data_IF_531005935500
#
_entry.id   IF_531005935500
#
_cell.length_a   1.000
_cell.length_b   1.000
_cell.length_c   1.000
_cell.angle_alpha   90.00
_cell.angle_beta   90.00
_cell.angle_gamma   90.00
#
_symmetry.space_group_name_H-M   'P 1'
#
loop_
_entity.id
_entity.type
_entity.pdbx_description
1 polymer ?
#
# COMPACT_ATOMS: atom_id res chain seq x y z
N UNK A 1 -8.85 -29.79 -15.05
CA UNK A 1 -8.41 -28.61 -14.57
C UNK A 1 -7.44 -28.03 -15.92
N UNK A 2 -6.49 -29.27 -16.95
CA UNK A 2 -6.20 -28.09 -18.10
C UNK A 2 -7.39 -27.90 -19.02
N UNK A 3 -8.25 -27.85 -18.99
CA UNK A 3 -9.29 -27.61 -20.08
C UNK A 3 -10.65 -26.50 -19.29
N UNK A 4 -10.36 -26.30 -17.67
CA UNK A 4 -10.66 -25.16 -17.83
C UNK A 4 -10.07 -24.24 -17.69
N UNK A 5 -8.49 -24.52 -17.78
CA UNK A 5 -7.46 -23.36 -18.34
C UNK A 5 -7.87 -22.90 -20.12
N UNK A 6 -7.60 -23.82 -20.93
CA UNK A 6 -8.56 -23.46 -22.30
C UNK A 6 -9.51 -22.71 -22.61
N UNK A 7 -10.67 -23.52 -21.67
CA UNK A 7 -11.86 -22.80 -21.79
C UNK A 7 -11.57 -20.95 -21.30
N UNK A 8 -10.89 -20.70 -20.57
CA UNK A 8 -10.64 -19.37 -19.92
C UNK A 8 -10.02 -18.68 -21.24
N UNK A 9 -8.61 -19.12 -21.40
CA UNK A 9 -8.22 -18.94 -22.23
C UNK A 9 -8.71 -18.23 -24.06
N UNK A 10 -10.02 -19.31 -24.45
CA UNK A 10 -10.51 -19.23 -25.38
C UNK A 10 -11.63 -17.90 -24.98
N UNK A 11 -12.62 -18.15 -23.86
CA UNK A 11 -13.24 -16.94 -23.65
C UNK A 11 -12.51 -15.75 -23.55
N UNK A 12 -11.73 -15.33 -23.09
CA UNK A 12 -10.67 -14.36 -23.22
C UNK A 12 -10.63 -14.17 -24.48
N UNK A 13 -10.26 -14.79 -25.26
CA UNK A 13 -9.69 -14.99 -26.72
C UNK A 13 -11.00 -14.76 -28.06
N UNK A 14 -11.71 -14.84 -27.49
CA UNK A 14 -13.14 -14.66 -28.05
C UNK A 14 -13.63 -13.37 -27.85
N UNK A 15 -13.93 -12.44 -26.53
CA UNK A 15 -13.28 -11.11 -26.06
C UNK A 15 -12.49 -10.36 -26.92
N UNK A 16 -11.45 -10.70 -27.01
CA UNK A 16 -10.39 -10.14 -27.51
C UNK A 16 -10.53 -9.84 -29.01
N UNK A 17 -11.39 -10.82 -29.85
CA UNK A 17 -12.02 -10.24 -31.55
C UNK A 17 -12.96 -9.17 -31.88
N UNK A 18 -13.36 -8.19 -30.73
CA UNK A 18 -14.51 -7.22 -30.56
C UNK A 18 -13.26 -6.08 -30.25
N UNK A 19 -12.46 -6.13 -29.99
CA UNK A 19 -11.24 -4.67 -30.21
C UNK A 19 -12.10 -3.76 -29.04
N UNK A 20 -12.12 -4.54 -27.86
CA UNK A 20 -12.45 -3.60 -26.94
C UNK A 20 -11.09 -3.41 -25.84
N UNK A 21 -9.83 -2.78 -26.54
CA UNK A 21 -8.66 -2.57 -25.28
C UNK A 21 -8.61 -1.70 -24.15
N UNK A 22 -8.69 -1.70 -23.09
CA UNK A 22 -8.31 -1.21 -22.25
C UNK A 22 -6.88 -0.16 -22.20
N UNK A 23 -6.63 0.99 -21.39
CA UNK A 23 -5.69 1.85 -21.33
C UNK A 23 -4.61 1.82 -20.36
N UNK A 24 -3.43 1.63 -20.60
CA UNK A 24 -2.58 1.98 -19.31
C UNK A 24 -2.50 3.66 -19.29
N UNK A 25 -2.20 4.05 -18.26
CA UNK A 25 -1.91 5.59 -18.71
C UNK A 25 -0.67 5.85 -17.43
N UNK A 26 0.05 6.28 -18.51
CA UNK A 26 1.60 6.96 -18.09
C UNK A 26 1.35 8.32 -18.35
N UNK A 27 1.96 8.80 -16.93
CA UNK A 27 2.67 10.49 -16.47
C UNK A 27 3.84 10.80 -17.09
N UNK A 28 3.73 11.46 -18.46
CA UNK A 28 4.98 12.04 -18.56
C UNK A 28 5.51 12.93 -17.29
N UNK A 29 5.90 12.29 -16.44
CA UNK A 29 7.31 13.28 -15.74
C UNK A 29 7.96 14.03 -16.71
N UNK A 30 8.55 15.29 -16.61
CA UNK A 30 8.89 16.11 -16.85
C UNK A 30 10.66 15.37 -16.36
N UNK A 31 11.93 15.23 -17.58
CA UNK A 31 12.39 14.81 -17.55
C UNK A 31 13.82 14.38 -16.09
N UNK A 32 13.36 14.98 -15.13
CA UNK A 32 14.27 15.11 -13.85
C UNK A 32 14.11 14.28 -13.09
N UNK A 33 13.45 13.10 -13.05
CA UNK A 33 13.81 11.60 -11.74
C UNK A 33 13.78 10.32 -12.85
N UNK A 34 14.97 10.30 -13.73
CA UNK A 34 14.74 8.97 -13.65
C UNK A 34 16.33 8.83 -15.00
N UNK A 35 17.14 9.81 -14.55
CA UNK A 35 19.02 9.32 -14.59
C UNK A 35 19.29 8.43 -13.23
N UNK A 36 19.36 7.34 -13.15
CA UNK A 36 19.52 6.92 -12.70
C UNK A 36 19.50 5.55 -13.05
N UNK A 37 19.76 5.22 -14.37
CA UNK A 37 20.43 3.38 -15.06
C UNK A 37 20.43 4.06 -16.43
N UNK A 38 21.87 4.65 -16.66
CA UNK A 38 22.56 3.24 -17.98
C UNK A 38 24.05 3.80 -17.56
N UNK A 39 24.98 3.03 -17.68
CA UNK A 39 26.74 2.44 -16.97
C UNK A 39 26.27 2.21 -18.94
N UNK A 40 26.78 2.37 -20.01
CA UNK A 40 27.91 1.49 -20.52
C UNK A 40 29.03 2.12 -20.17
N UNK A 41 30.05 1.54 -19.85
CA UNK A 41 31.71 1.99 -19.80
C UNK A 41 31.72 1.86 -21.15
N UNK A 42 32.76 2.81 -21.06
CA UNK A 42 33.87 3.42 -22.57
C UNK A 42 33.57 4.69 -23.00
N UNK A 43 34.11 5.64 -22.61
CA UNK A 43 34.58 7.05 -23.25
C UNK A 43 35.68 7.42 -22.66
N UNK A 44 36.57 7.98 -23.53
CA UNK A 44 38.07 8.14 -22.94
C UNK A 44 38.11 9.71 -22.32
N UNK A 45 39.60 9.51 -21.39
CA UNK A 45 40.04 10.72 -21.32
C UNK A 45 40.28 12.38 -22.02
N UNK A 46 39.35 13.29 -21.70
CA UNK A 46 39.54 14.79 -21.76
C UNK A 46 38.70 15.62 -21.86
N UNK A 47 39.12 16.86 -21.49
CA UNK A 47 38.21 18.14 -21.54
C UNK A 47 37.45 18.21 -19.87
N UNK A 48 38.14 18.70 -19.14
CA UNK A 48 38.02 20.19 -18.06
C UNK A 48 36.91 21.13 -18.41
N UNK A 49 36.10 21.21 -17.31
CA UNK A 49 35.35 22.57 -16.91
C UNK A 49 33.85 23.00 -17.46
N UNK A 50 33.09 22.47 -17.11
CA UNK A 50 31.07 22.87 -17.03
C UNK A 50 30.85 22.25 -15.71
N UNK A 51 30.65 22.95 -14.82
CA UNK A 51 30.05 23.17 -13.88
C UNK A 51 28.63 22.18 -13.69
N UNK A 52 28.35 21.53 -13.03
CA UNK A 52 27.11 20.88 -12.69
C UNK A 52 25.82 21.88 -12.70
N UNK A 53 24.67 21.71 -13.25
CA UNK A 53 23.63 22.75 -13.11
C UNK A 53 23.23 22.74 -11.14
N UNK A 54 23.17 23.49 -10.57
CA UNK A 54 22.73 23.44 -9.23
C UNK A 54 21.59 23.05 -8.82
N UNK A 55 21.59 21.75 -8.33
CA UNK A 55 20.58 21.48 -7.97
C UNK A 55 19.16 22.24 -6.58
N UNK A 56 18.25 22.82 -7.44
CA UNK A 56 17.28 24.20 -7.00
C UNK A 56 16.60 23.40 -5.57
N UNK A 57 16.75 21.93 -5.38
CA UNK A 57 15.81 21.04 -4.45
C UNK A 57 16.77 21.14 -2.97
N UNK A 58 16.09 22.16 -2.32
CA UNK A 58 16.46 22.51 -0.93
C UNK A 58 15.86 21.08 -0.51
N UNK A 59 17.08 20.10 0.33
CA UNK A 59 16.56 18.81 0.78
C UNK A 59 15.65 19.69 2.28
N UNK A 60 14.56 19.22 2.28
CA UNK A 60 13.56 19.49 3.53
C UNK A 60 14.51 18.50 4.57
N UNK A 61 14.57 18.53 5.92
CA UNK A 61 15.37 18.14 6.90
C UNK A 61 14.23 17.18 6.61
N UNK A 62 14.82 15.87 7.13
CA UNK A 62 14.27 14.75 7.74
C UNK A 62 12.74 15.00 8.65
N UNK A 63 11.78 15.00 8.77
CA UNK A 63 10.84 14.55 9.76
C UNK A 63 11.47 13.92 10.99
N UNK A 64 10.92 14.34 12.26
CA UNK A 64 10.97 14.12 13.82
C UNK A 64 10.79 12.96 14.25
N UNK A 65 9.26 13.27 13.84
CA UNK A 65 8.19 12.23 14.32
C UNK A 65 6.94 11.36 12.83
N UNK A 66 6.20 10.78 13.47
CA UNK A 66 5.42 10.17 12.84
C UNK A 66 4.14 11.71 12.53
N UNK A 67 3.81 11.87 13.57
CA UNK A 67 2.99 13.56 13.23
C UNK A 67 3.60 13.89 13.05
N UNK A 68 4.74 14.46 12.37
CA UNK A 68 5.29 15.31 11.88
C UNK A 68 5.37 15.34 10.53
N UNK A 69 5.56 14.03 10.01
CA UNK A 69 5.58 13.40 8.68
C UNK A 69 3.95 13.36 8.22
N UNK A 70 3.44 13.01 8.75
CA UNK A 70 1.93 13.06 8.42
C UNK A 70 0.89 14.46 8.33
N UNK A 71 1.66 15.50 9.25
CA UNK A 71 1.36 16.99 9.25
C UNK A 71 1.92 17.80 7.82
N UNK A 72 3.32 17.23 7.39
CA UNK A 72 3.79 18.04 5.83
C UNK A 72 2.72 17.14 4.90
N UNK A 73 1.96 16.18 4.59
CA UNK A 73 1.39 15.48 3.84
C UNK A 73 0.08 15.94 3.52
N UNK A 74 -0.34 16.63 2.38
CA UNK A 74 -1.69 17.03 2.08
C UNK A 74 -2.42 15.99 1.72
N UNK A 75 -2.14 15.15 1.35
CA UNK A 75 -2.63 13.80 0.81
C UNK A 75 -1.96 12.22 1.43
N UNK A 76 -2.86 11.61 2.77
CA UNK A 76 -1.72 10.40 2.90
C UNK A 76 -2.10 9.25 1.59
N UNK A 77 -1.68 8.03 1.59
CA UNK A 77 -1.01 7.00 1.00
C UNK A 77 -1.40 6.06 1.69
N UNK A 78 -2.20 4.77 1.28
CA UNK A 78 -2.85 3.68 2.16
C UNK A 78 -1.67 3.44 2.64
N UNK A 79 -0.67 3.22 1.59
CA UNK A 79 0.80 2.89 2.44
C UNK A 79 0.96 3.60 3.70
N UNK A 80 0.57 4.63 3.89
CA UNK A 80 0.77 5.41 5.13
C UNK A 80 0.03 4.81 6.00
N UNK A 81 -0.98 4.56 5.89
CA UNK A 81 -2.10 3.94 6.69
C UNK A 81 -1.64 2.58 7.24
N UNK A 82 -0.96 1.97 6.58
CA UNK A 82 -0.84 0.36 6.77
C UNK A 82 0.54 -0.26 6.88
N UNK A 83 1.69 0.88 6.66
CA UNK A 83 2.79 0.22 6.94
C UNK A 83 3.29 -0.11 8.05
N UNK A 84 2.43 0.73 9.10
CA UNK A 84 2.46 0.17 11.20
C UNK A 84 2.14 -0.92 11.15
N UNK A 85 1.17 -1.49 10.44
CA UNK A 85 0.36 -2.96 11.11
C UNK A 85 1.17 -3.37 11.54
N UNK A 86 2.13 -4.12 11.44
CA UNK A 86 3.10 -5.32 12.16
C UNK A 86 3.99 -4.36 13.11
N UNK A 87 4.17 -3.59 13.05
CA UNK A 87 4.98 -2.53 13.89
C UNK A 87 5.26 -1.37 13.93
N UNK A 88 4.74 -0.45 14.18
CA UNK A 88 4.93 0.65 14.05
C UNK A 88 6.39 1.29 14.54
N UNK A 89 7.27 1.04 15.19
CA UNK A 89 8.33 1.73 15.75
C UNK A 89 9.41 1.27 14.61
N UNK A 90 8.87 -0.22 13.64
CA UNK A 90 9.71 0.04 12.07
C UNK A 90 9.44 1.04 10.98
N UNK A 91 7.87 1.00 11.29
CA UNK A 91 7.33 2.60 10.31
C UNK A 91 7.66 3.95 10.63
N UNK A 92 8.17 4.03 11.89
CA UNK A 92 8.25 5.66 12.85
C UNK A 92 10.13 5.10 11.90
N UNK A 93 10.78 4.43 12.15
CA UNK A 93 12.10 4.38 11.72
C UNK A 93 12.26 4.53 10.01
N UNK A 94 11.63 4.02 9.24
CA UNK A 94 11.72 3.94 8.02
C UNK A 94 11.22 5.36 7.78
N UNK A 95 10.30 6.04 8.23
CA UNK A 95 10.23 7.77 8.52
C UNK A 95 11.09 8.76 8.53
N UNK A 96 11.92 8.09 9.50
CA UNK A 96 13.23 8.76 9.81
C UNK A 96 13.43 8.92 9.11
N UNK A 97 14.34 7.64 8.55
CA UNK A 97 15.36 7.45 7.35
C UNK A 97 14.94 7.34 6.07
N UNK A 98 13.82 8.30 5.45
CA UNK A 98 13.48 8.71 4.11
C UNK A 98 13.69 7.27 3.52
N UNK A 99 12.87 6.61 3.85
CA UNK A 99 12.60 5.40 3.33
C UNK A 99 12.26 4.99 1.63
N UNK A 100 11.37 6.69 1.39
CA UNK A 100 10.85 6.81 -0.05
C UNK A 100 12.38 7.18 -0.91
N UNK A 101 13.41 7.69 -0.37
CA UNK A 101 14.34 7.61 -1.07
C UNK A 101 15.23 6.51 -1.92
N UNK A 102 16.11 6.51 -2.75
CA UNK A 102 16.75 5.36 -3.11
C UNK A 102 17.91 5.28 -2.16
N UNK A 103 18.55 4.72 -1.90
CA UNK A 103 19.24 4.27 -0.48
C UNK A 103 20.51 5.07 -0.47
N UNK A 104 21.33 5.31 -1.22
CA UNK A 104 22.89 6.15 -1.54
C UNK A 104 21.80 7.82 -0.81
N UNK A 105 20.59 7.90 -0.91
CA UNK A 105 20.23 9.43 -0.64
C UNK A 105 19.83 9.40 1.03
N UNK A 106 19.65 8.49 1.16
CA UNK A 106 19.43 8.14 3.00
C UNK A 106 19.83 8.24 4.01
N UNK A 107 19.75 8.92 4.90
CA UNK A 107 20.51 9.16 5.87
C UNK A 107 21.45 7.86 6.53
N UNK A 108 22.63 7.76 7.35
CA UNK A 108 23.80 6.59 7.76
C UNK A 108 22.57 5.93 8.74
N UNK A 109 22.24 7.19 9.64
CA UNK A 109 21.90 6.58 11.27
C UNK A 109 20.55 7.61 11.19
N UNK A 110 19.77 7.54 12.32
CA UNK A 110 18.41 8.12 12.54
C UNK A 110 18.62 8.27 14.37
N UNK A 111 17.80 9.33 14.75
CA UNK A 111 17.86 9.97 15.81
C UNK A 111 16.54 9.75 16.11
N UNK A 112 15.88 8.72 17.14
CA UNK A 112 14.69 8.81 17.38
C UNK A 112 13.74 10.12 18.78
N UNK A 113 13.09 9.56 18.59
CA UNK A 113 12.08 10.73 19.29
C UNK A 113 12.86 10.91 21.00
N UNK A 114 13.40 9.47 21.41
CA UNK A 114 13.90 9.59 22.36
C UNK A 114 15.14 9.64 22.63
N UNK A 115 15.88 10.13 21.25
CA UNK A 115 17.11 10.93 21.40
C UNK A 115 18.31 9.62 21.17
N UNK A 116 17.67 8.31 21.05
CA UNK A 116 19.03 7.01 20.34
C UNK A 116 19.35 7.19 18.97
N UNK A 117 20.26 6.19 19.11
CA UNK A 117 20.81 6.74 17.42
C UNK A 117 20.72 5.74 16.92
N UNK A 118 19.94 5.11 16.04
CA UNK A 118 20.19 3.90 15.19
C UNK A 118 20.78 3.82 14.42
N UNK A 119 21.52 2.47 13.89
CA UNK A 119 22.01 2.29 12.24
C UNK A 119 21.43 0.93 11.87
N UNK A 120 20.70 1.13 10.77
CA UNK A 120 20.00 -0.06 10.35
C UNK A 120 21.13 -0.71 9.76
N UNK A 121 20.56 -2.41 9.45
CA UNK A 121 21.50 -3.09 8.45
C UNK A 121 21.49 -2.90 7.00
N UNK A 122 22.74 -2.05 6.28
CA UNK A 122 22.35 -1.43 4.63
C UNK A 122 21.87 -3.07 4.14
N UNK A 123 22.63 -3.97 4.39
CA UNK A 123 22.54 -5.41 3.65
C UNK A 123 20.73 -5.53 3.84
N UNK A 124 20.48 -5.68 4.81
CA UNK A 124 18.67 -5.96 4.35
C UNK A 124 17.90 -4.76 4.15
N UNK A 125 18.40 -3.74 4.12
CA UNK A 125 17.75 -2.58 3.53
C UNK A 125 18.21 -3.13 1.84
N UNK A 126 19.10 -3.01 1.28
CA UNK A 126 19.51 -3.43 -0.04
C UNK A 126 18.51 -4.55 -0.73
N UNK A 127 18.95 -5.76 0.11
CA UNK A 127 17.93 -6.89 -0.01
C UNK A 127 16.59 -6.44 -0.53
N UNK A 128 15.83 -5.94 0.76
CA UNK A 128 14.64 -5.04 0.49
C UNK A 128 14.23 -4.42 -1.30
N UNK A 129 15.18 -3.78 -1.04
CA UNK A 129 15.11 -2.52 -2.16
C UNK A 129 15.01 -3.66 -3.89
N UNK A 130 15.90 -4.16 -3.48
CA UNK A 130 15.58 -5.51 -5.13
C UNK A 130 14.64 -6.58 -4.99
N UNK A 131 14.14 -6.80 -3.56
CA UNK A 131 12.65 -7.44 -3.75
C UNK A 131 11.03 -6.45 -4.13
N UNK A 132 11.67 -5.41 -3.94
CA UNK A 132 10.51 -4.38 -4.03
C UNK A 132 10.68 -3.78 -5.32
N UNK A 133 11.76 -3.89 -6.29
CA UNK A 133 12.07 -4.18 -7.77
C UNK A 133 11.22 -4.55 -8.35
N UNK A 134 11.77 -6.15 -8.18
CA UNK A 134 11.11 -7.13 -8.45
C UNK A 134 9.68 -6.98 -8.43
N UNK A 135 9.39 -6.93 -7.48
CA UNK A 135 7.88 -6.66 -7.37
C UNK A 135 7.22 -5.98 -8.50
N UNK A 136 7.48 -4.48 -8.56
CA UNK A 136 7.18 -3.35 -9.35
C UNK A 136 7.14 -3.83 -10.56
N UNK A 137 8.21 -4.82 -11.23
CA UNK A 137 8.41 -5.13 -12.28
C UNK A 137 7.13 -6.43 -12.87
N UNK A 138 6.99 -7.07 -11.95
CA UNK A 138 5.58 -8.03 -11.83
C UNK A 138 4.27 -7.23 -12.52
N UNK A 139 4.19 -6.22 -11.26
CA UNK A 139 2.92 -5.33 -11.60
C UNK A 139 2.74 -5.13 -13.33
N UNK A 140 4.37 -3.78 -13.44
CA UNK A 140 4.28 -3.78 -14.80
C UNK A 140 3.61 -4.77 -16.05
N UNK A 141 4.31 -5.77 -15.75
CA UNK A 141 4.06 -6.96 -16.92
C UNK A 141 2.79 -7.29 -16.48
N UNK A 142 1.90 -7.41 -15.34
CA UNK A 142 0.65 -7.84 -14.97
C UNK A 142 -0.48 -6.86 -15.96
N UNK A 143 0.00 -5.38 -15.47
CA UNK A 143 -0.84 -4.41 -16.10
C UNK A 143 -0.58 -4.33 -17.75
N UNK A 144 0.51 -4.81 -18.29
CA UNK A 144 0.59 -4.83 -20.03
C UNK A 144 -0.30 -6.25 -20.55
N UNK A 145 -0.52 -7.27 -19.52
CA UNK A 145 -1.46 -8.17 -20.20
C UNK A 145 -2.86 -7.53 -20.11
N UNK A 146 -3.32 -6.76 -19.62
CA UNK A 146 -4.87 -6.24 -19.70
C UNK A 146 -5.07 -5.43 -20.16
N UNK A 147 -3.80 -4.04 -20.30
CA UNK A 147 -4.33 -3.20 -20.55
C UNK A 147 -2.67 -2.95 -21.54
N UNK A 148 -2.85 -2.67 -22.83
CA UNK A 148 -1.40 -3.06 -23.87
C UNK A 148 -1.01 -1.28 -24.10
N UNK A 149 -2.35 -0.66 -24.38
CA UNK A 149 -2.62 0.38 -25.00
C UNK A 149 -1.86 1.37 -24.12
N UNK A 150 -1.12 2.30 -24.33
CA UNK A 150 -0.32 3.20 -23.72
C UNK A 150 -0.71 4.79 -23.89
N UNK A 151 -1.21 5.49 -23.38
CA UNK A 151 -1.88 6.63 -23.11
C UNK A 151 -0.88 7.57 -22.46
N UNK A 152 0.24 8.32 -23.01
CA UNK A 152 0.94 9.67 -22.14
C UNK A 152 0.52 11.02 -22.11
N UNK A 153 -0.01 11.05 -20.87
CA UNK A 153 -0.82 12.58 -19.97
C UNK A 153 0.31 13.23 -19.83
N UNK A 154 -0.05 14.42 -20.31
CA UNK A 154 1.28 16.21 -20.17
C UNK A 154 0.14 16.42 -19.17
N UNK A 155 0.63 16.26 -17.83
CA UNK A 155 0.04 17.12 -16.43
C UNK A 155 1.01 18.12 -16.32
N UNK A 156 0.22 19.76 -16.36
CA UNK A 156 0.77 20.92 -16.15
C UNK A 156 0.41 21.82 -15.09
N UNK A 157 -1.03 21.11 -14.75
CA UNK A 157 -1.94 21.34 -13.29
C UNK A 157 -1.99 20.92 -12.41
N UNK A 158 -1.57 20.89 -11.22
CA UNK A 158 -2.69 20.11 -10.36
C UNK A 158 -3.92 19.64 -10.19
N UNK A 159 -4.84 20.49 -11.12
CA UNK A 159 -6.18 20.23 -11.47
C UNK A 159 -6.13 18.88 -12.26
N UNK A 160 -5.59 18.68 -13.30
CA UNK A 160 -5.04 17.67 -14.72
C UNK A 160 -4.64 15.97 -13.79
N UNK A 161 -3.93 16.14 -13.10
CA UNK A 161 -3.55 15.26 -11.99
C UNK A 161 -4.55 14.34 -11.19
N UNK A 162 -5.94 15.58 -10.59
CA UNK A 162 -7.03 14.73 -9.88
C UNK A 162 -8.00 14.54 -11.17
N UNK A 163 -8.21 15.35 -12.30
CA UNK A 163 -9.30 14.65 -13.31
C UNK A 163 -8.62 13.71 -14.10
N UNK A 164 -7.37 13.23 -13.99
CA UNK A 164 -6.56 12.11 -14.31
C UNK A 164 -7.35 10.84 -13.74
N UNK A 165 -7.10 11.40 -12.52
CA UNK A 165 -7.73 10.04 -10.94
C UNK A 165 -9.08 9.79 -11.51
N UNK A 166 -9.72 10.73 -11.30
CA UNK A 166 -11.22 10.52 -11.29
C UNK A 166 -11.56 9.83 -12.98
N UNK A 167 -10.84 10.27 -14.09
CA UNK A 167 -11.41 9.45 -15.55
C UNK A 167 -10.76 7.79 -15.36
N UNK A 168 -9.81 7.82 -14.83
CA UNK A 168 -9.04 6.50 -14.76
C UNK A 168 -9.71 4.97 -13.85
N UNK A 169 -10.18 6.43 -12.68
CA UNK A 169 -11.43 5.78 -12.02
C UNK A 169 -12.38 5.29 -12.23
N UNK A 170 -13.24 6.14 -12.94
CA UNK A 170 -14.76 5.45 -13.71
C UNK A 170 -14.69 4.95 -15.02
N UNK A 171 -13.49 5.03 -15.74
CA UNK A 171 -12.78 3.79 -17.11
C UNK A 171 -13.06 2.70 -16.80
N UNK A 172 -12.07 2.51 -15.62
CA UNK A 172 -11.54 1.55 -14.87
C UNK A 172 -12.61 0.53 -14.22
N UNK A 173 -13.52 1.30 -13.68
CA UNK A 173 -14.78 0.40 -13.41
C UNK A 173 -15.56 0.08 -14.36
N UNK A 174 -15.62 0.77 -15.65
CA UNK A 174 -16.49 0.76 -16.84
C UNK A 174 -16.04 -0.53 -17.48
N UNK A 175 -14.55 -0.87 -17.47
CA UNK A 175 -13.92 -1.51 -18.48
C UNK A 175 -14.03 -2.80 -17.58
N UNK A 176 -13.90 -2.87 -16.46
CA UNK A 176 -14.07 -3.82 -15.65
C UNK A 176 -15.38 -4.50 -15.51
N UNK A 177 -16.59 -3.67 -15.72
CA UNK A 177 -17.85 -4.05 -16.10
C UNK A 177 -17.80 -4.87 -17.72
N UNK A 178 -17.43 -4.16 -18.09
CA UNK A 178 -17.72 -4.30 -20.15
C UNK A 178 -16.94 -5.32 -20.25
N UNK A 179 -15.52 -5.04 -19.93
CA UNK A 179 -14.83 -6.32 -20.37
C UNK A 179 -13.34 -7.25 -19.12
N UNK A 180 -14.57 -7.00 -18.64
CA UNK A 180 -14.22 -8.54 -17.49
C UNK A 180 -13.34 -8.24 -16.30
N UNK A 181 -11.97 -7.45 -16.64
CA UNK A 181 -11.11 -6.77 -15.55
C UNK A 181 -10.52 -5.92 -16.17
N UNK A 182 -9.90 -4.66 -14.92
CA UNK A 182 -9.08 -3.56 -15.40
C UNK A 182 -7.92 -3.37 -13.86
N UNK A 183 -6.72 -2.99 -13.98
CA UNK A 183 -5.39 -3.16 -13.34
C UNK A 183 -5.51 -1.18 -12.79
N UNK A 184 -4.42 -1.38 -11.93
CA UNK A 184 -4.26 -0.13 -11.47
C UNK A 184 -4.76 1.09 -11.44
N UNK A 185 -6.37 0.89 -10.55
CA UNK A 185 -7.24 1.92 -10.72
C UNK A 185 -6.84 2.73 -9.32
N UNK A 186 -6.69 4.11 -9.48
CA UNK A 186 -6.71 4.90 -8.82
C UNK A 186 -7.86 4.91 -7.86
N UNK A 187 -8.06 4.99 -6.11
CA UNK A 187 -9.06 5.55 -5.11
C UNK A 187 -8.41 6.40 -4.47
N UNK A 188 -9.46 7.55 -3.90
CA UNK A 188 -9.04 8.84 -3.13
C UNK A 188 -10.49 8.87 -2.02
N UNK A 189 -10.66 9.25 -1.07
CA UNK A 189 -11.31 9.74 -0.20
C UNK A 189 -10.71 10.00 0.70
N UNK A 190 -12.28 9.97 1.81
CA UNK A 190 -11.64 10.93 3.56
C UNK A 190 -11.97 9.82 4.48
N UNK A 191 -10.50 9.87 5.45
CA UNK A 191 -10.54 8.89 6.42
C UNK A 191 -9.94 9.57 7.71
N UNK A 192 -10.82 9.52 8.72
CA UNK A 192 -10.93 11.04 9.68
C UNK A 192 -10.34 12.28 9.54
N UNK A 193 -11.20 12.64 8.16
CA UNK A 193 -11.02 14.09 7.45
C UNK A 193 -9.28 14.52 6.67
N UNK A 194 -9.09 13.25 6.80
CA UNK A 194 -7.71 13.37 6.08
C UNK A 194 -8.00 12.71 4.59
N UNK A 195 -7.75 13.25 3.73
CA UNK A 195 -7.71 13.10 2.21
C UNK A 195 -6.78 11.94 1.80
N UNK A 196 -6.93 10.88 1.69
CA UNK A 196 -6.33 9.33 1.55
C UNK A 196 -6.62 9.18 -0.07
N UNK A 197 -5.55 8.25 -0.53
CA UNK A 197 -5.28 8.23 -1.90
C UNK A 197 -4.87 6.60 -1.98
N UNK A 198 -4.86 5.58 -3.16
CA UNK A 198 -4.54 4.24 -3.30
C UNK A 198 -4.57 3.96 -4.80
N UNK A 199 -4.01 2.59 -5.00
CA UNK A 199 -4.00 2.41 -6.36
C UNK A 199 -4.22 0.82 -6.20
N UNK A 200 -5.59 0.19 -6.53
CA UNK A 200 -6.33 -1.21 -6.85
C UNK A 200 -5.15 -1.77 -7.90
N UNK A 201 -4.67 -2.52 -7.48
CA UNK A 201 -3.94 -3.41 -8.66
C UNK A 201 -4.76 -4.06 -9.89
N UNK A 202 -5.92 -4.69 -9.41
CA UNK A 202 -6.71 -5.29 -10.27
C UNK A 202 -8.80 -5.22 -9.50
N UNK A 203 -9.41 -5.36 -10.65
CA UNK A 203 -10.63 -5.17 -9.82
C UNK A 203 -11.01 -5.95 -11.67
N UNK A 204 -11.91 -7.17 -10.99
CA UNK A 204 -12.48 -8.21 -11.91
C UNK A 204 -14.15 -8.29 -11.74
N UNK A 205 -14.51 -8.43 -13.02
CA UNK A 205 -16.11 -8.82 -12.97
C UNK A 205 -16.40 -10.45 -12.13
N UNK A 206 -17.80 -10.16 -11.41
CA UNK A 206 -17.92 -11.78 -10.82
C UNK A 206 -19.58 -11.74 -11.39
N UNK A 207 -19.70 -12.24 -12.34
CA UNK A 207 -21.30 -12.31 -12.64
C UNK A 207 -21.70 -10.91 -12.80
N UNK A 208 -22.47 -10.63 -11.92
CA UNK A 208 -23.51 -9.19 -11.82
C UNK A 208 -22.29 -8.41 -10.81
N UNK A 209 -21.72 -8.49 -10.08
CA UNK A 209 -20.51 -7.51 -9.20
C UNK A 209 -19.27 -7.42 -9.79
N UNK A 210 -18.29 -6.84 -9.14
CA UNK A 210 -16.84 -6.47 -8.83
C UNK A 210 -16.43 -7.06 -7.70
N UNK A 211 -15.04 -8.04 -8.45
CA UNK A 211 -14.23 -8.29 -6.82
C UNK A 211 -12.94 -7.47 -7.44
N UNK A 212 -12.49 -6.98 -5.77
CA UNK A 212 -11.01 -6.39 -5.70
C UNK A 212 -10.32 -6.96 -5.40
N UNK A 213 -8.89 -7.15 -6.00
CA UNK A 213 -7.72 -7.78 -5.44
C UNK A 213 -6.39 -7.07 -5.62
N UNK A 214 -5.47 -7.58 -4.72
CA UNK A 214 -4.04 -7.17 -4.73
C UNK A 214 -3.19 -8.22 -4.76
N UNK A 215 -2.42 -7.89 -5.36
CA UNK A 215 -1.10 -8.73 -5.93
C UNK A 215 0.35 -8.69 -5.18
N UNK A 216 0.51 -10.24 -4.09
CA UNK A 216 1.49 -9.77 -3.76
C UNK A 216 2.19 -11.13 -4.16
N UNK A 217 4.01 -10.40 -4.66
CA UNK A 217 4.87 -11.46 -5.08
C UNK A 217 5.61 -12.03 -4.19
N UNK A 218 5.64 -13.26 -4.30
CA UNK A 218 6.57 -14.24 -3.14
C UNK A 218 7.38 -15.30 -3.66
N UNK A 219 8.26 -15.48 -3.53
CA UNK A 219 9.41 -16.80 -3.81
C UNK A 219 8.96 -18.15 -3.50
N UNK A 220 8.44 -18.13 -1.57
CA UNK A 220 8.40 -19.23 -1.65
C UNK A 220 6.22 -19.96 -2.19
N UNK A 221 6.34 -21.32 -2.33
CA UNK A 221 5.04 -21.44 -3.04
C UNK A 221 3.87 -21.99 -1.80
N UNK A 222 4.31 -22.26 -0.42
CA UNK A 222 3.48 -21.83 0.73
C UNK A 222 2.51 -20.70 0.67
N UNK A 223 1.79 -20.58 0.76
CA UNK A 223 0.72 -19.12 1.05
C UNK A 223 1.09 -18.24 2.49
N UNK A 224 1.58 -17.10 2.78
CA UNK A 224 1.91 -16.55 3.85
C UNK A 224 0.23 -17.59 5.17
N UNK A 225 1.29 -17.24 6.43
CA UNK A 225 0.22 -17.52 7.31
C UNK A 225 -1.20 -16.46 7.23
N UNK A 226 -1.96 -16.36 8.45
CA UNK A 226 -3.42 -15.34 8.35
C UNK A 226 -2.55 -14.50 8.67
N UNK A 227 -1.77 -14.40 10.09
CA UNK A 227 -1.29 -13.34 10.64
C UNK A 227 0.18 -12.22 9.71
N UNK A 228 0.16 -13.13 8.73
CA UNK A 228 1.34 -12.75 7.93
C UNK A 228 0.43 -11.29 6.64
N UNK A 229 -0.74 -11.75 6.87
CA UNK A 229 -1.95 -11.04 5.62
C UNK A 229 -2.30 -10.57 6.05
N UNK A 230 -2.59 -10.16 7.52
CA UNK A 230 -2.88 -8.42 8.04
C UNK A 230 -2.81 -7.09 6.87
N UNK A 231 -1.60 -7.19 6.59
CA UNK A 231 -1.21 -6.23 6.45
C UNK A 231 -1.91 -5.87 4.77
N UNK A 232 -2.02 -7.09 4.09
CA UNK A 232 -2.67 -6.99 2.96
C UNK A 232 -4.39 -6.65 2.77
N UNK A 233 -4.44 -7.53 3.97
CA UNK A 233 -6.17 -7.49 4.62
C UNK A 233 -6.56 -6.04 4.83
N UNK A 234 -5.84 -5.36 5.38
CA UNK A 234 -6.01 -4.13 5.67
C UNK A 234 -5.90 -3.12 4.62
N UNK A 235 -4.89 -3.39 3.85
CA UNK A 235 -4.76 -2.06 2.60
C UNK A 235 -6.07 -2.60 1.47
N UNK A 236 -6.50 -3.97 1.36
CA UNK A 236 -7.64 -4.17 0.41
C UNK A 236 -9.02 -3.40 1.01
N UNK A 237 -9.10 -3.70 2.16
CA UNK A 237 -9.99 -2.98 2.92
C UNK A 237 -10.41 -1.81 3.12
N UNK A 238 -8.93 -1.24 3.24
CA UNK A 238 -9.44 0.20 2.88
C UNK A 238 -9.13 1.12 1.32
N UNK A 239 -8.72 -0.02 0.34
CA UNK A 239 -9.04 0.46 -1.05
C UNK A 239 -10.18 0.17 -1.43
N UNK A 240 -10.96 -1.14 -1.11
CA UNK A 240 -12.58 -1.10 -0.96
C UNK A 240 -13.54 0.00 -0.02
N UNK A 241 -12.88 0.70 0.74
CA UNK A 241 -13.93 1.65 1.71
C UNK A 241 -13.55 3.14 0.67
N UNK A 242 -12.22 3.26 0.18
CA UNK A 242 -11.96 4.48 -0.81
C UNK A 242 -12.94 4.21 -2.11
N UNK A 243 -12.80 3.32 -2.76
CA UNK A 243 -13.42 3.00 -3.93
C UNK A 243 -15.41 3.43 -3.62
N UNK A 244 -15.82 2.61 -2.84
CA UNK A 244 -17.23 2.85 -2.54
C UNK A 244 -17.15 4.24 -2.14
N UNK A 245 -16.60 4.83 -1.30
CA UNK A 245 -16.91 6.54 -0.95
C UNK A 245 -16.94 7.02 -2.17
N UNK A 246 -15.63 6.87 -2.87
CA UNK A 246 -15.53 7.99 -4.34
C UNK A 246 -16.62 7.34 -5.10
N UNK A 247 -17.52 6.22 -5.54
CA UNK A 247 -18.39 5.69 -6.12
C UNK A 247 -19.96 6.48 -6.11
N UNK A 248 -19.68 6.54 -4.67
CA UNK A 248 -21.02 7.15 -3.77
C UNK A 248 -21.28 8.59 -4.28
N UNK A 249 -19.98 9.20 -3.83
CA UNK A 249 -19.51 10.78 -4.67
C UNK A 249 -20.07 10.95 -5.91
N UNK A 250 -19.53 10.17 -6.95
CA UNK A 250 -20.08 10.36 -7.99
C UNK A 250 -21.22 10.47 -8.38
N UNK A 251 -21.69 8.91 -7.97
CA UNK A 251 -23.09 8.31 -8.93
C UNK A 251 -24.16 8.93 -7.70
N UNK A 252 -24.00 9.07 -6.56
CA UNK A 252 -24.68 9.63 -5.08
C UNK A 252 -25.96 8.30 -5.22
N UNK A 253 -25.25 7.04 -5.48
CA UNK A 253 -25.85 5.31 -5.66
C UNK A 253 -25.04 5.26 -4.52
N UNK A 254 -26.04 3.97 -2.66
CA UNK A 254 -25.78 3.44 -2.13
C UNK A 254 -25.70 1.91 -3.14
N UNK A 255 -24.69 1.02 -2.51
CA UNK A 255 -24.53 -0.11 -3.07
C UNK A 255 -25.26 -1.75 -1.53
N UNK A 256 -25.26 -2.68 -2.14
CA UNK A 256 -25.49 -3.40 -1.02
C UNK A 256 -24.55 -3.55 -0.46
N UNK A 257 -23.20 -3.70 -1.07
CA UNK A 257 -22.04 -4.13 0.02
C UNK A 257 -20.85 -3.15 0.54
N UNK A 258 -21.99 -1.43 0.15
CA UNK A 258 -21.11 -0.79 1.00
C UNK A 258 -20.23 -1.13 2.02
N UNK A 259 -18.98 -0.60 2.11
CA UNK A 259 -18.61 0.03 3.30
C UNK A 259 -19.04 1.12 4.52
N UNK A 260 -20.15 0.89 5.42
CA UNK A 260 -20.60 1.51 6.49
C UNK A 260 -20.13 2.69 7.07
N UNK A 261 -19.08 2.79 6.67
CA UNK A 261 -17.82 4.12 7.16
C UNK A 261 -17.36 4.47 5.78
N UNK A 262 -17.78 4.21 4.52
CA UNK A 262 -17.03 5.12 3.79
C UNK A 262 -18.15 6.29 3.01
N UNK A 263 -17.20 7.22 3.19
CA UNK A 263 -17.75 8.82 3.18
C UNK A 263 -17.62 9.05 1.87
N UNK A 264 -18.85 9.55 1.20
CA UNK A 264 -18.91 10.26 -0.21
C UNK A 264 -18.14 11.53 -0.50
N UNK A 265 -16.81 10.82 -1.30
CA UNK A 265 -16.31 12.31 -1.80
C UNK A 265 -17.44 13.33 -2.50
N UNK A 266 -17.75 14.24 -1.57
CA UNK A 266 -17.59 15.62 -2.17
C UNK A 266 -16.64 16.65 -2.46
N UNK A 267 -17.08 16.63 -4.30
CA UNK A 267 -16.14 17.96 -5.07
C UNK A 267 -15.54 19.03 -4.33
N UNK A 268 -16.71 19.42 -3.99
CA UNK A 268 -16.09 21.03 -3.20
C UNK A 268 -15.12 20.44 -2.15
N UNK A 269 -15.40 19.77 -1.50
CA UNK A 269 -14.30 19.41 -0.38
C UNK A 269 -13.13 18.93 -0.79
N UNK A 270 -13.22 17.71 -2.19
CA UNK A 270 -11.88 17.92 -2.44
C UNK A 270 -10.99 18.77 -3.03
N UNK A 271 -12.02 19.84 -3.73
CA UNK A 271 -11.25 21.07 -3.83
C UNK A 271 -10.36 22.01 -3.59
N UNK A 272 -11.20 22.02 -2.05
CA UNK A 272 -10.72 23.11 -0.75
C UNK A 272 -9.27 22.13 -0.34
N UNK A 273 -9.61 21.09 -0.12
CA UNK A 273 -8.11 20.34 0.70
C UNK A 273 -7.16 20.30 0.14
N UNK A 274 -7.34 20.38 -1.28
CA UNK A 274 -6.04 20.79 -2.68
C UNK A 274 -5.87 22.15 -2.80
N UNK A 275 -6.75 22.64 -3.03
CA UNK A 275 -6.51 24.12 -2.75
C UNK A 275 -6.56 23.95 -4.39
N UNK A 276 -7.86 23.90 -4.76
CA UNK A 276 -8.08 23.76 -6.71
C UNK A 276 -9.72 25.00 -6.57
N UNK A 277 -9.83 25.41 -7.86
CA UNK A 277 -10.91 26.09 -8.42
C UNK A 277 -11.57 24.87 -9.43
N UNK A 278 -12.69 24.63 -8.98
CA UNK A 278 -13.32 23.46 -9.95
C UNK A 278 -13.69 23.77 -11.60
N UNK A 279 -14.03 25.09 -11.33
CA UNK A 279 -14.19 25.71 -12.59
C UNK A 279 -13.15 26.25 -13.59
N UNK A 280 -11.99 26.11 -12.90
CA UNK A 280 -10.91 26.49 -13.97
C UNK A 280 -10.60 25.60 -14.82
N UNK A 281 -10.26 26.30 -16.24
CA UNK A 281 -9.94 25.60 -17.18
C UNK A 281 -8.69 24.57 -17.08
N UNK A 282 -8.60 23.00 -17.01
CA UNK A 282 -7.56 22.15 -17.62
C UNK A 282 -6.55 22.61 -18.42
N UNK A 283 -5.49 22.40 -18.30
CA UNK A 283 -4.47 22.62 -19.46
C UNK A 283 -4.58 21.92 -20.92
N UNK A 284 -4.27 22.66 -21.67
CA UNK A 284 -4.76 22.57 -23.23
C UNK A 284 -3.86 20.94 -23.96
N UNK A 285 -2.89 20.76 -23.03
CA UNK A 285 -2.08 19.32 -23.13
C UNK A 285 -2.87 18.17 -22.65
N UNK A 286 -3.41 18.35 -21.72
CA UNK A 286 -4.05 17.46 -20.77
C UNK A 286 -5.50 17.39 -21.77
N UNK A 287 -6.19 18.59 -22.26
CA UNK A 287 -7.33 17.72 -22.89
C UNK A 287 -7.15 17.66 -24.16
N UNK A 288 -6.07 17.98 -25.26
CA UNK A 288 -5.55 17.08 -25.85
C UNK A 288 -5.16 15.68 -25.65
N UNK A 289 -4.48 15.21 -24.56
CA UNK A 289 -4.55 13.51 -24.29
C UNK A 289 -5.97 13.01 -24.12
N UNK A 290 -6.72 13.65 -23.43
CA UNK A 290 -8.23 13.09 -22.95
C UNK A 290 -8.70 12.95 -24.37
N UNK A 291 -8.45 13.80 -25.64
CA UNK A 291 -8.98 13.56 -26.72
C UNK A 291 -8.26 12.29 -27.68
N UNK A 292 -7.25 12.46 -27.26
CA UNK A 292 -6.34 11.14 -28.07
C UNK A 292 -7.04 9.78 -27.37
N UNK A 293 -6.69 9.78 -25.81
CA UNK A 293 -7.24 8.29 -25.27
C UNK A 293 -8.86 8.09 -25.32
N UNK A 294 -9.61 8.80 -25.88
CA UNK A 294 -10.91 8.67 -26.33
C UNK A 294 -10.79 8.02 -27.83
N UNK A 295 -10.01 8.85 -28.48
CA UNK A 295 -10.24 8.02 -29.89
C UNK A 295 -9.31 6.64 -30.13
N UNK A 296 -8.20 6.21 -29.13
CA UNK A 296 -7.74 4.90 -29.52
C UNK A 296 -8.00 4.36 -29.03
N UNK A 297 -9.10 4.33 -28.06
CA UNK A 297 -8.91 3.56 -26.95
C UNK A 297 -10.72 3.31 -26.26
N UNK A 298 -11.43 2.04 -26.22
CA UNK A 298 -12.13 2.00 -25.31
C UNK A 298 -12.62 2.21 -24.38
N UNK A 299 -13.44 3.38 -24.79
CA UNK A 299 -13.58 4.56 -23.07
C UNK A 299 -15.56 4.75 -23.63
N UNK A 300 -16.25 4.92 -22.27
CA UNK A 300 -17.39 5.22 -22.39
C UNK A 300 -17.73 6.81 -23.02
N UNK A 301 -16.83 7.25 -22.72
CA UNK A 301 -16.68 9.15 -23.49
C UNK A 301 -17.39 8.86 -25.00
N UNK A 302 -17.55 10.38 -25.84
CA UNK A 302 -17.32 10.42 -27.07
C UNK A 302 -16.77 12.03 -27.45
N UNK A 303 -16.20 12.45 -28.67
CA UNK A 303 -15.43 13.14 -28.81
C UNK A 303 -15.90 14.98 -28.45
N UNK A 304 -17.57 14.57 -29.17
CA UNK A 304 -18.27 15.69 -28.74
C UNK A 304 -18.42 16.21 -27.34
N UNK A 305 -17.90 15.44 -25.86
CA UNK A 305 -18.24 15.57 -25.32
C UNK A 305 -16.72 16.51 -24.13
N UNK A 306 -15.88 16.29 -25.20
CA UNK A 306 -14.63 16.99 -24.34
C UNK A 306 -14.16 18.63 -24.86
N UNK A 307 -14.67 19.24 -25.09
CA UNK A 307 -14.56 20.84 -25.34
C UNK A 307 -14.57 21.61 -24.07
N UNK A 308 -13.36 22.34 -23.57
CA UNK A 308 -13.24 23.18 -22.36
C UNK A 308 -13.31 22.57 -21.25
N UNK A 309 -12.40 21.31 -21.01
CA UNK A 309 -12.61 20.72 -19.53
C UNK A 309 -12.34 21.70 -18.05
N UNK A 310 -13.23 21.18 -17.34
CA UNK A 310 -12.59 21.93 -15.76
C UNK A 310 -13.13 20.23 -14.73
N UNK A 311 -12.56 20.38 -13.56
CA UNK A 311 -12.81 19.22 -12.70
C UNK A 311 -14.55 19.34 -12.72
N UNK A 312 -15.55 20.05 -12.33
CA UNK A 312 -16.84 19.71 -12.78
C UNK A 312 -17.39 18.87 -13.82
N UNK A 313 -16.47 19.42 -15.49
CA UNK A 313 -17.20 18.49 -16.64
C UNK A 313 -16.46 17.09 -16.09
N UNK A 314 -15.20 16.60 -15.81
CA UNK A 314 -14.75 15.48 -15.66
C UNK A 314 -15.55 14.90 -14.90
N UNK A 315 -15.92 15.31 -13.49
CA UNK A 315 -16.97 14.60 -12.65
C UNK A 315 -18.49 14.49 -13.37
N UNK A 316 -18.85 15.06 -14.28
CA UNK A 316 -19.87 14.49 -14.70
C UNK A 316 -20.02 13.45 -16.11
N UNK A 317 -18.71 13.41 -16.68
CA UNK A 317 -17.97 12.49 -17.21
C UNK A 317 -17.90 10.78 -16.91
N UNK A 318 -17.15 11.29 -15.70
CA UNK A 318 -17.13 10.02 -14.12
C UNK A 318 -18.22 9.44 -14.08
N UNK A 319 -19.41 10.31 -13.88
CA UNK A 319 -20.76 10.13 -13.73
C UNK A 319 -21.41 9.25 -14.63
N UNK A 320 -21.39 10.00 -15.78
CA UNK A 320 -22.01 9.32 -16.41
C UNK A 320 -21.36 7.92 -17.33
N UNK A 321 -20.43 7.80 -16.73
CA UNK A 321 -19.33 6.59 -17.35
C UNK A 321 -19.94 5.29 -16.08
N UNK A 322 -20.07 5.81 -14.80
CA UNK A 322 -20.94 4.67 -14.10
C UNK A 322 -22.07 4.35 -13.97
N UNK A 323 -22.99 5.57 -14.28
CA UNK A 323 -24.02 5.54 -14.44
C UNK A 323 -24.96 4.71 -15.79
N UNK A 324 -24.04 3.65 -16.52
CA UNK A 324 -24.67 2.95 -17.49
C UNK A 324 -25.62 2.17 -17.68
N UNK A 325 -26.95 2.20 -17.06
CA UNK A 325 -28.49 1.48 -16.64
C UNK A 325 -28.70 0.41 -15.61
N UNK A 326 -27.12 -0.23 -14.73
CA UNK A 326 -26.76 -0.79 -13.84
C UNK A 326 -26.36 -0.51 -13.11
N UNK A 327 -26.74 -0.75 -11.72
CA UNK A 327 -25.59 0.15 -10.28
C UNK A 327 -24.81 -1.60 -10.08
N UNK A 328 -23.78 -1.02 -10.56
CA UNK A 328 -22.31 -1.49 -10.08
C UNK A 328 -22.35 -2.49 -8.37
N UNK A 329 -22.20 -3.44 -8.23
CA UNK A 329 -22.18 -3.61 -6.84
C UNK A 329 -20.08 -4.44 -6.38
N UNK A 330 -19.83 -3.37 -5.47
CA UNK A 330 -18.27 -4.21 -5.57
C UNK A 330 -18.84 -5.04 -4.35
N UNK A 331 -17.97 -6.71 -4.63
CA UNK A 331 -18.48 -7.12 -3.39
C UNK A 331 -17.92 -7.20 -2.07
N UNK A 332 -18.37 -8.02 -1.05
CA UNK A 332 -17.48 -8.04 0.02
C UNK A 332 -16.56 -8.55 0.09
N UNK A 333 -16.38 -9.42 -0.44
CA UNK A 333 -15.26 -10.60 -0.24
C UNK A 333 -14.28 -10.36 -1.44
N UNK A 334 -12.85 -9.75 -0.53
CA UNK A 334 -11.68 -9.59 -1.58
C UNK A 334 -10.55 -10.36 -1.97
N UNK A 335 -9.39 -10.24 -2.28
CA UNK A 335 -8.51 -11.49 -2.71
C UNK A 335 -7.75 -11.17 -2.40
N UNK A 336 -6.30 -11.66 -2.36
CA UNK A 336 -4.90 -11.74 -2.03
C UNK A 336 -4.29 -12.65 -3.29
N UNK A 337 -3.67 -11.89 -4.18
CA UNK A 337 -3.56 -13.01 -5.38
C UNK A 337 -2.19 -13.23 -5.28
N UNK A 338 -1.26 -14.21 -4.70
CA UNK A 338 0.24 -14.74 -4.98
C UNK A 338 0.53 -14.89 -5.76
N UNK A 339 2.05 -14.30 -6.45
CA UNK A 339 2.39 -15.04 -7.49
C UNK A 339 4.28 -14.53 -7.45
N UNK A 340 4.85 -15.64 -8.49
CA UNK A 340 6.30 -15.44 -8.27
C UNK A 340 6.54 -14.31 -8.74
N UNK A 341 8.07 -13.93 -8.34
CA UNK A 341 8.42 -12.48 -9.36
C UNK A 341 9.06 -13.21 -10.68
N UNK A 342 8.56 -13.81 -11.04
CA UNK A 342 9.50 -14.61 -12.92
C UNK A 342 8.16 -13.66 -13.69
N UNK A 343 9.32 -13.80 -15.04
CA UNK A 343 8.55 -12.82 -16.49
C UNK A 343 7.20 -13.66 -16.48
N UNK A 344 6.14 -14.36 -16.31
CA UNK A 344 5.36 -14.81 -16.50
C UNK A 344 4.18 -14.72 -15.18
N UNK A 345 4.46 -13.87 -14.21
CA UNK A 345 4.14 -13.52 -12.74
C UNK A 345 3.15 -15.23 -12.03
N UNK A 346 4.26 -16.16 -12.27
CA UNK A 346 3.82 -17.35 -12.01
C UNK A 346 2.67 -17.71 -10.58
N UNK A 347 1.46 -17.83 -11.03
CA UNK A 347 0.50 -17.73 -9.35
C UNK A 347 0.80 -19.10 -9.11
N UNK A 348 0.72 -18.77 -7.00
CA UNK A 348 1.17 -19.30 -6.05
C UNK A 348 -0.35 -19.83 -6.03
N UNK A 349 -1.06 -18.73 -5.75
CA UNK A 349 -2.19 -19.35 -5.05
C UNK A 349 -3.00 -17.77 -5.01
N UNK A 350 -4.46 -18.06 -3.79
CA UNK A 350 -4.65 -16.70 -3.54
C UNK A 350 -5.35 -17.30 -2.20
N UNK A 351 -5.85 -15.80 -1.52
CA UNK A 351 -6.52 -15.66 0.12
C UNK A 351 -7.62 -14.91 -0.19
N UNK A 352 -8.90 -15.43 -0.06
CA UNK A 352 -10.08 -14.84 -0.18
C UNK A 352 -10.23 -14.77 1.43
N UNK A 353 -10.99 -13.74 1.56
CA UNK A 353 -11.54 -13.01 2.75
C UNK A 353 -13.03 -11.94 2.62
N UNK A 354 -13.57 -12.09 3.88
CA UNK A 354 -14.79 -10.93 3.50
C UNK A 354 -14.12 -9.82 4.31
N UNK A 355 -14.34 -8.84 3.46
CA UNK A 355 -13.81 -7.11 4.49
C UNK A 355 -14.78 -7.38 5.85
N UNK A 356 -14.15 -6.58 6.70
CA UNK A 356 -14.49 -6.43 7.77
C UNK A 356 -14.54 -4.85 8.30
N UNK A 357 -15.11 -3.70 8.06
CA UNK A 357 -16.02 -2.59 7.76
C UNK A 357 -15.08 -1.77 9.83
N UNK A 358 -15.57 -2.92 10.59
CA UNK A 358 -15.49 -2.75 12.40
C UNK A 358 -14.12 -2.68 12.67
N UNK A 359 -13.30 -4.22 11.66
CA UNK A 359 -12.02 -4.38 12.10
C UNK A 359 -11.46 -2.69 11.25
N UNK A 360 -11.41 -2.69 10.49
CA UNK A 360 -10.75 -1.78 9.88
C UNK A 360 -10.36 -0.29 10.38
N UNK A 361 -12.03 -0.12 11.01
CA UNK A 361 -12.02 1.47 11.55
C UNK A 361 -11.22 1.02 13.10
N UNK A 362 -11.61 0.34 13.89
CA UNK A 362 -10.94 0.04 15.25
C UNK A 362 -9.56 0.35 15.12
N UNK A 363 -8.95 -0.21 13.86
CA UNK A 363 -7.15 0.00 13.18
C UNK A 363 -6.89 1.06 12.41
N UNK A 364 -7.90 2.19 12.13
CA UNK A 364 -7.76 3.28 11.59
C UNK A 364 -7.67 4.08 12.79
N UNK A 365 -8.56 3.99 13.72
CA UNK A 365 -8.89 5.15 15.35
C UNK A 365 -7.54 4.68 15.72
N UNK A 366 -7.19 3.72 15.73
CA UNK A 366 -5.57 3.46 16.74
C UNK A 366 -4.76 4.32 16.22
N UNK A 367 -4.33 4.10 14.44
CA UNK A 367 -3.32 4.18 13.38
C UNK A 367 -3.53 6.38 13.46
N UNK A 368 -5.38 7.27 13.89
CA UNK A 368 -4.87 8.39 13.97
C UNK A 368 -4.49 9.01 15.10
N UNK A 369 -4.76 8.13 16.13
CA UNK A 369 -4.12 8.66 17.48
C UNK A 369 -2.57 8.38 17.83
N UNK A 370 -1.92 7.53 17.15
CA UNK A 370 -0.32 7.59 17.01
C UNK A 370 -0.13 9.02 16.26
N UNK A 371 -0.85 8.72 14.90
CA UNK A 371 -0.40 10.13 14.32
C UNK A 371 -0.66 11.65 14.65
N UNK A 372 -1.66 12.02 15.32
CA UNK A 372 -1.33 12.55 16.36
C UNK A 372 -0.93 12.88 18.07
N UNK A 373 -0.03 12.09 17.85
CA UNK A 373 0.97 11.69 18.96
C UNK A 373 0.20 11.60 20.06
N UNK A 374 -0.85 11.40 20.57
CA UNK A 374 -1.82 10.53 21.82
C UNK A 374 -1.66 9.55 22.01
N UNK A 375 -0.51 8.25 21.36
CA UNK A 375 -0.31 7.12 21.74
C UNK A 375 1.27 7.12 21.30
N UNK A 376 1.83 6.35 22.56
CA UNK A 376 3.33 6.03 21.55
C UNK A 376 3.01 4.54 20.54
N UNK A 377 4.10 4.67 19.91
CA UNK A 377 4.39 3.48 18.70
C UNK A 377 4.32 2.26 19.28
N UNK A 378 3.67 1.25 18.90
CA UNK A 378 3.92 -0.31 19.39
C UNK A 378 4.26 -1.42 18.77
N UNK A 379 5.42 -1.90 19.27
CA UNK A 379 6.22 -2.85 18.51
C UNK A 379 5.54 -4.36 17.43
N UNK A 380 5.59 -5.13 17.24
CA UNK A 380 5.21 -6.50 17.00
C UNK A 380 4.55 -7.27 17.51
N UNK A 381 3.32 -7.65 17.82
CA UNK A 381 2.62 -8.99 18.40
C UNK A 381 3.58 -10.08 18.96
N UNK A 382 4.01 -10.87 20.30
CA UNK A 382 4.61 -11.36 20.30
C UNK A 382 4.47 -12.97 19.56
N UNK A 383 3.41 -12.83 19.01
CA UNK A 383 3.28 -14.46 17.85
C UNK A 383 4.22 -14.00 17.07
N UNK A 384 4.19 -12.35 16.27
CA UNK A 384 4.50 -12.25 15.30
C UNK A 384 6.32 -11.86 15.36
N UNK A 385 7.11 -12.00 16.61
CA UNK A 385 8.44 -11.66 17.06
C UNK A 385 9.41 -12.50 15.71
N UNK A 386 9.62 -12.52 14.94
CA UNK A 386 9.83 -13.72 13.95
C UNK A 386 10.25 -12.94 13.11
N UNK A 387 9.44 -11.75 12.67
CA UNK A 387 9.31 -10.65 12.10
C UNK A 387 10.46 -9.56 11.94
N UNK A 388 11.00 -9.70 13.31
CA UNK A 388 12.57 -8.64 13.90
C UNK A 388 13.27 -9.05 13.50
N UNK A 389 13.69 -10.61 12.73
CA UNK A 389 14.97 -11.16 12.16
C UNK A 389 14.77 -10.77 10.84
N UNK A 390 14.02 -10.72 10.15
CA UNK A 390 14.58 -9.51 8.96
C UNK A 390 14.23 -8.16 8.92
N UNK A 391 14.22 -7.39 9.84
CA UNK A 391 14.13 -6.31 10.10
C UNK A 391 15.52 -5.73 10.08
N UNK A 392 15.73 -4.58 9.39
CA UNK A 392 16.89 -3.83 9.08
C UNK A 392 16.82 -2.80 10.79
N UNK A 393 16.51 -2.73 11.27
CA UNK A 393 16.72 -2.24 12.31
C UNK A 393 16.97 -2.85 13.49
N UNK A 394 16.74 -3.99 13.32
CA UNK A 394 16.48 -5.06 14.63
C UNK A 394 17.46 -4.66 15.60
N UNK A 395 18.52 -4.85 15.23
CA UNK A 395 19.71 -4.26 16.27
C UNK A 395 19.54 -2.62 16.52
N UNK A 396 19.75 -2.50 17.77
CA UNK A 396 19.57 -0.89 18.35
C UNK A 396 17.74 -0.70 18.73
N UNK A 397 16.51 -1.82 18.23
CA UNK A 397 15.42 -1.49 18.34
C UNK A 397 14.98 -1.23 20.02
N UNK A 398 14.53 0.18 20.28
CA UNK A 398 13.99 0.19 21.53
C UNK A 398 12.94 -0.29 22.09
N UNK A 399 11.72 -0.90 21.25
CA UNK A 399 10.61 -1.78 21.64
C UNK A 399 11.53 -2.90 21.66
N UNK A 400 12.52 -4.05 21.36
CA UNK A 400 13.10 -4.83 21.75
C UNK A 400 13.78 -4.81 22.88
N UNK A 401 14.40 -3.86 23.03
CA UNK A 401 14.87 -3.84 24.65
C UNK A 401 13.80 -3.44 25.88
N UNK A 402 12.73 -2.79 25.43
CA UNK A 402 11.77 -2.82 26.37
C UNK A 402 11.67 -3.76 26.67
N UNK A 403 10.94 -4.79 25.60
CA UNK A 403 10.38 -6.31 25.72
C UNK A 403 11.46 -7.08 26.52
N UNK A 404 12.64 -6.90 25.98
CA UNK A 404 13.81 -7.96 27.15
C UNK A 404 13.90 -7.20 28.54
N UNK A 405 14.21 -5.88 28.49
CA UNK A 405 13.87 -5.95 30.08
C UNK A 405 12.94 -6.23 30.71
N UNK A 406 11.65 -5.87 30.33
CA UNK A 406 10.41 -6.36 30.79
C UNK A 406 10.21 -7.56 31.30
N UNK A 407 11.14 -8.77 30.23
CA UNK A 407 10.95 -10.27 30.45
C UNK A 407 12.22 -10.44 31.63
N UNK A 408 13.27 -9.41 31.91
CA UNK A 408 14.19 -9.79 32.88
C UNK A 408 13.58 -9.40 34.02
N UNK A 409 12.96 -8.35 34.12
CA UNK A 409 12.29 -7.77 35.49
C UNK A 409 11.45 -8.69 35.79
N UNK A 410 10.17 -9.66 34.89
CA UNK A 410 9.63 -11.08 35.61
C UNK A 410 10.51 -11.90 36.00
N UNK A 411 11.60 -12.55 35.54
CA UNK A 411 12.35 -13.55 35.42
C UNK A 411 12.99 -12.99 37.10
N UNK A 412 13.24 -11.86 37.26
CA UNK A 412 13.63 -11.38 38.78
C UNK A 412 12.80 -11.70 40.02
N UNK A 413 11.84 -11.16 39.45
CA UNK A 413 10.66 -11.01 40.33
C UNK A 413 9.80 -12.36 40.65
N UNK A 414 9.78 -12.95 39.71
CA UNK A 414 9.56 -14.55 39.66
C UNK A 414 10.67 -15.33 40.78
N UNK A 415 11.65 -15.41 40.74
CA UNK A 415 13.23 -15.80 41.70
C UNK A 415 13.12 -15.26 43.27
N UNK A 416 12.16 -13.98 43.41
CA UNK A 416 12.23 -13.27 44.66
C UNK A 416 11.15 -13.94 45.13
N UNK A 417 10.09 -14.43 44.51
CA UNK A 417 9.22 -15.15 45.18
C UNK A 417 9.03 -15.88 45.45
N UNK A 418 10.12 -17.27 44.39
CA UNK A 418 10.15 -18.22 44.91
C UNK A 418 11.39 -18.16 45.71
N UNK A 419 12.28 -17.97 46.37
CA UNK A 419 13.20 -17.42 47.68
C UNK A 419 12.69 -17.01 49.22
N UNK A 420 11.13 -16.47 48.94
CA UNK A 420 10.59 -15.99 49.93
C UNK A 420 9.60 -17.28 50.88
N UNK A 421 9.56 -18.37 49.61
CA UNK A 421 8.92 -19.58 50.52
C UNK A 421 9.97 -20.18 50.24
N UNK A 422 10.20 -20.86 51.94
CA UNK A 422 11.19 -21.55 52.56
C UNK A 422 12.06 -22.78 52.16
N UNK A 423 13.06 -22.79 51.21
CA UNK A 423 13.24 -24.24 51.11
C UNK A 423 13.44 -24.95 52.28
N UNK A 424 13.73 -24.64 52.79
CA UNK A 424 14.06 -25.31 53.96
C UNK A 424 13.47 -26.77 54.76
N UNK A 425 11.58 -26.68 54.32
CA UNK A 425 10.49 -27.98 54.98
C UNK A 425 10.81 -29.01 53.31
N UNK A 426 11.88 -28.64 52.67
CA UNK A 426 12.06 -30.02 51.67
C UNK A 426 13.03 -30.76 52.69
N UNK A 427 14.01 -30.32 53.14
CA UNK A 427 14.99 -31.46 53.79
C UNK A 427 14.47 -31.51 55.04
N UNK A 428 13.72 -31.13 55.66
CA UNK A 428 12.91 -31.68 56.93
C UNK A 428 12.34 -33.53 56.89
N UNK A 429 11.71 -33.67 55.44
CA UNK A 429 11.57 -34.90 55.16
C UNK A 429 12.94 -35.71 55.00
N UNK A 430 13.71 -35.89 55.10
CA UNK A 430 15.74 -36.27 54.92
C UNK A 430 15.92 -35.92 56.27
N UNK A 431 15.99 -35.97 56.86
CA UNK A 431 16.02 -35.85 58.49
C UNK A 431 15.73 -37.25 59.53
N UNK A 432 16.42 -38.28 58.77
CA UNK A 432 16.32 -39.35 59.37
C UNK A 432 17.28 -39.65 60.55
N UNK A 433 16.58 -39.61 61.73
CA UNK A 433 17.21 -40.14 63.07
C UNK A 433 18.49 -41.19 62.48
N UNK A 434 19.75 -40.90 63.40
CA UNK A 434 20.97 -41.35 62.90
C UNK A 434 20.61 -43.12 63.83
N UNK A 435 19.83 -43.18 64.16
CA UNK A 435 19.77 -44.34 64.69
C UNK A 435 18.63 -45.96 63.79
N UNK A 436 17.88 -45.17 63.11
CA UNK A 436 17.36 -45.89 61.95
C UNK A 436 18.32 -46.55 60.70
N UNK A 437 19.51 -45.96 60.35
CA UNK A 437 20.18 -46.06 59.28
C UNK A 437 21.39 -47.65 59.93
N UNK A 438 21.44 -48.05 61.22
CA UNK A 438 21.89 -49.31 61.76
C UNK A 438 20.92 -51.03 61.59
N UNK A 439 19.68 -50.41 60.63
CA UNK A 439 19.17 -51.78 60.81
C UNK A 439 18.60 -52.02 59.17
N UNK A 440 19.69 -51.49 58.28
CA UNK A 440 19.29 -51.86 56.98
C UNK A 440 20.88 -53.01 56.86
N UNK A 441 20.76 -54.00 56.64
CA UNK A 441 21.40 -54.80 56.18
C UNK A 441 22.16 -54.88 55.28
N UNK A 442 23.28 -54.68 54.18
CA UNK A 442 23.58 -54.37 53.52
C UNK A 442 24.33 -56.06 52.78
#
# INVERSE_FOLDING_TARGET
MAMARQARALQQSRLWEEGLGVVEVKIRRSSHVRQYTRNPARRRIGDVGKQAPKSTYRSAEPPRSLTEHVDRKRVLSVTDLVAGSWCEYAYLYNVLAQSHLPLPLRPSSITTPEGNVLTPSWAKLQQREEIMQRGAEVHDVLERQVQPIRVEFRLVTPGDRWALQLLQFASGIAAARNSGCAREIPVFGYVHGRLVRGVIDEIRRQTSTLQLSDTKTRKSWRLPTEADQIQAKLQLMLYKRLADGLYLGITGQETKYMDRYAEPVVLQDLCASLNLDIDSPLSTEFTEDVRTMIETTSTPWSLSEVSSLTLRTIFALARQALDQNATIHIRNRLEIAYVRPDQDATPVGSSLFDAQPELLQDYLDKVFLLFDGLRAPEGVGIQATRRCESCAWREGCEWRERQANKALAKTQTCIVQTSVASDDSLWDEFDIPEQQLTLLDW
#
